data_IF_287469428515
#
_entry.id   IF_287469428515
#
_cell.length_a   1.000
_cell.length_b   1.000
_cell.length_c   1.000
_cell.angle_alpha   90.00
_cell.angle_beta   90.00
_cell.angle_gamma   90.00
#
_symmetry.space_group_name_H-M   'P 1'
#
loop_
_entity.id
_entity.type
_entity.pdbx_description
1 polymer ?
#
# COMPACT_ATOMS: atom_id res chain seq x y z
N UNK A 1 31.97 46.69 -38.08
CA UNK A 1 30.39 46.02 -37.74
C UNK A 1 30.13 44.33 -37.62
N UNK A 2 31.04 43.60 -37.27
CA UNK A 2 31.48 41.87 -37.32
C UNK A 2 31.42 41.40 -35.94
N UNK A 3 32.22 42.17 -35.14
CA UNK A 3 32.41 41.44 -33.86
C UNK A 3 30.77 42.16 -32.68
N UNK A 4 29.94 42.59 -33.00
CA UNK A 4 29.01 43.60 -32.19
C UNK A 4 27.81 41.59 -32.16
N UNK A 5 27.73 41.43 -33.62
CA UNK A 5 26.77 40.47 -33.98
C UNK A 5 27.32 39.15 -33.36
N UNK A 6 28.61 39.07 -33.60
CA UNK A 6 28.78 37.72 -32.95
C UNK A 6 28.93 37.77 -30.79
N UNK A 7 28.80 39.16 -30.42
CA UNK A 7 28.52 38.84 -29.08
C UNK A 7 27.46 39.20 -28.48
N UNK A 8 25.89 39.76 -29.46
CA UNK A 8 24.79 39.25 -29.45
C UNK A 8 24.27 37.88 -29.37
N UNK A 9 24.96 37.05 -30.39
CA UNK A 9 24.47 35.93 -30.75
C UNK A 9 25.04 34.90 -29.76
N UNK A 10 26.10 35.18 -29.17
CA UNK A 10 26.39 34.07 -27.77
C UNK A 10 25.57 34.55 -26.59
N UNK A 11 24.65 35.81 -25.99
CA UNK A 11 24.41 35.88 -24.88
C UNK A 11 22.60 35.13 -25.29
N UNK A 12 22.24 35.29 -26.64
CA UNK A 12 20.62 34.55 -26.39
C UNK A 12 20.82 32.53 -26.36
N UNK A 13 22.34 32.35 -26.44
CA UNK A 13 22.20 30.72 -26.48
C UNK A 13 22.34 30.30 -25.26
N UNK A 14 22.46 31.05 -24.28
CA UNK A 14 22.54 31.28 -22.43
C UNK A 14 21.26 31.09 -21.76
N UNK A 15 20.22 31.63 -22.54
CA UNK A 15 18.64 31.78 -21.85
C UNK A 15 17.63 30.98 -22.16
N UNK A 16 17.96 29.56 -23.38
CA UNK A 16 17.19 28.74 -23.27
C UNK A 16 17.57 27.06 -22.72
N UNK A 17 18.46 27.22 -21.72
CA UNK A 17 18.51 26.07 -20.80
C UNK A 17 17.19 26.33 -19.76
N UNK A 18 15.78 25.59 -20.29
CA UNK A 18 14.92 25.43 -19.06
C UNK A 18 15.23 24.59 -18.68
N UNK A 19 16.02 24.47 -17.32
CA UNK A 19 15.88 23.19 -16.29
C UNK A 19 14.70 22.70 -16.25
N UNK A 20 14.77 21.34 -17.05
CA UNK A 20 13.80 20.44 -16.91
C UNK A 20 13.33 19.86 -15.32
N UNK A 21 12.40 19.98 -15.01
CA UNK A 21 12.21 19.29 -13.41
C UNK A 21 13.19 17.93 -13.48
N UNK A 22 13.95 18.18 -12.34
CA UNK A 22 14.62 16.86 -12.19
C UNK A 22 13.34 16.40 -11.31
N UNK A 23 12.40 15.26 -12.11
CA UNK A 23 11.77 14.25 -10.78
C UNK A 23 12.75 13.36 -10.33
N UNK A 24 12.85 13.90 -8.90
CA UNK A 24 13.10 12.78 -8.15
C UNK A 24 12.55 11.59 -8.01
N UNK A 25 12.88 10.20 -8.32
CA UNK A 25 12.49 9.40 -8.26
C UNK A 25 12.60 8.81 -6.82
N UNK A 26 12.15 9.28 -5.49
CA UNK A 26 12.22 8.76 -4.26
C UNK A 26 11.89 7.60 -4.32
N UNK A 27 13.41 6.55 -4.08
CA UNK A 27 13.34 5.50 -3.37
C UNK A 27 12.13 5.19 -2.62
N UNK A 28 11.15 4.19 -2.38
CA UNK A 28 9.91 4.74 -1.77
C UNK A 28 10.46 3.57 -0.68
N UNK A 29 11.08 4.39 0.54
CA UNK A 29 11.44 3.14 1.74
C UNK A 29 10.22 3.13 2.49
N UNK A 30 10.06 1.97 2.98
CA UNK A 30 8.96 1.61 3.68
C UNK A 30 8.76 2.32 4.53
N UNK A 31 9.19 3.52 5.17
CA UNK A 31 8.53 4.94 5.78
C UNK A 31 7.65 5.90 5.08
N UNK A 32 8.41 6.12 3.71
CA UNK A 32 7.85 6.67 3.05
C UNK A 32 6.44 6.28 2.57
N UNK A 33 6.75 5.34 2.03
CA UNK A 33 4.97 3.99 1.81
C UNK A 33 4.08 5.03 2.70
N UNK A 34 4.19 4.79 4.08
CA UNK A 34 3.44 5.03 5.27
C UNK A 34 3.00 6.56 5.60
N UNK A 35 4.00 7.63 5.01
CA UNK A 35 4.12 9.12 5.24
C UNK A 35 2.77 8.97 3.58
N UNK A 36 3.41 8.64 2.55
CA UNK A 36 2.99 8.84 1.28
C UNK A 36 1.06 8.63 1.52
N UNK A 37 0.47 7.69 2.62
CA UNK A 37 -0.82 7.22 2.54
C UNK A 37 -1.23 8.00 3.48
N UNK A 38 -0.77 8.45 4.76
CA UNK A 38 -0.90 9.64 5.61
C UNK A 38 -1.10 11.07 5.07
N UNK A 39 -0.51 11.33 4.47
CA UNK A 39 -0.60 12.99 3.16
C UNK A 39 -1.38 12.86 2.68
N UNK A 40 -1.95 11.88 1.57
CA UNK A 40 -3.31 11.87 0.60
C UNK A 40 -4.19 11.68 1.73
N UNK A 41 -4.32 10.82 3.36
CA UNK A 41 -5.94 11.44 4.03
C UNK A 41 -5.83 13.01 4.70
N UNK A 42 -4.46 13.56 5.07
CA UNK A 42 -4.97 14.57 5.38
C UNK A 42 -5.15 15.94 4.50
N UNK A 43 -4.65 15.59 2.97
CA UNK A 43 -5.14 16.33 1.91
C UNK A 43 -6.84 15.88 1.58
N UNK A 44 -7.47 15.23 2.21
CA UNK A 44 -8.62 14.83 1.79
C UNK A 44 -8.74 13.92 0.67
N UNK A 45 -7.69 13.01 0.07
CA UNK A 45 -7.67 12.94 -1.03
C UNK A 45 -7.86 11.18 -1.13
N UNK A 46 -7.91 10.46 -0.01
CA UNK A 46 -8.14 9.50 1.05
C UNK A 46 -8.66 9.29 2.38
N UNK A 47 -9.65 8.31 2.30
CA UNK A 47 -11.03 8.49 3.70
C UNK A 47 -9.32 7.53 4.55
N UNK A 48 -9.74 7.92 5.78
CA UNK A 48 -8.94 7.38 6.89
C UNK A 48 -10.02 5.66 6.93
N UNK A 49 -9.32 4.53 6.72
CA UNK A 49 -9.74 3.27 6.86
C UNK A 49 -10.25 3.39 8.36
N UNK A 50 -12.02 2.30 7.86
CA UNK A 50 -12.68 2.27 9.06
C UNK A 50 -12.18 1.19 9.64
N UNK A 51 -12.10 0.92 10.72
CA UNK A 51 -11.33 -0.31 11.66
C UNK A 51 -12.48 -0.97 12.23
N UNK A 52 -12.63 -2.53 12.56
CA UNK A 52 -13.51 -3.06 13.07
C UNK A 52 -12.90 -4.03 14.10
N UNK A 53 -13.11 -4.50 14.96
CA UNK A 53 -13.17 -5.69 15.84
C UNK A 53 -12.87 -7.36 14.95
N UNK A 54 -12.02 -8.01 14.39
CA UNK A 54 -12.39 -9.21 14.01
C UNK A 54 -12.07 -10.22 15.26
N UNK A 55 -12.95 -11.22 14.72
CA UNK A 55 -12.71 -12.39 15.77
C UNK A 55 -12.31 -13.58 14.62
N UNK A 56 -11.40 -14.36 15.38
CA UNK A 56 -10.55 -15.58 14.69
C UNK A 56 -11.78 -16.98 15.25
N UNK A 57 -11.86 -17.17 13.68
CA UNK A 57 -13.21 -17.93 13.03
C UNK A 57 -12.14 -19.24 12.89
N UNK A 58 -11.26 -19.55 12.24
CA UNK A 58 -10.24 -20.65 10.98
C UNK A 58 -9.12 -20.75 11.84
N UNK A 59 -8.74 -22.30 11.62
CA UNK A 59 -7.27 -21.95 11.57
C UNK A 59 -7.17 -23.36 10.91
N UNK A 60 -6.40 -23.06 10.18
CA UNK A 60 -5.18 -24.10 8.61
C UNK A 60 -4.05 -24.15 9.21
N UNK A 61 -3.22 -25.13 8.67
CA UNK A 61 -2.45 -25.37 8.55
C UNK A 61 -2.13 -26.10 7.16
N UNK A 62 -1.07 -25.65 6.54
CA UNK A 62 -0.52 -26.44 4.91
C UNK A 62 0.97 -26.67 4.68
N UNK A 63 1.12 -27.40 5.12
CA UNK A 63 2.86 -27.40 4.42
C UNK A 63 3.91 -26.52 5.30
N UNK A 64 3.58 -26.14 6.35
CA UNK A 64 4.20 -25.91 6.97
C UNK A 64 4.17 -24.19 7.44
N UNK A 65 2.83 -23.78 6.63
CA UNK A 65 2.10 -22.37 7.08
C UNK A 65 0.97 -22.44 7.92
N UNK A 66 0.50 -21.73 8.50
CA UNK A 66 -0.23 -21.50 9.20
C UNK A 66 -1.56 -20.24 8.58
N UNK A 67 -2.77 -20.26 8.43
CA UNK A 67 -3.78 -19.55 8.08
C UNK A 67 -4.69 -19.21 9.13
N UNK A 68 -4.57 -17.67 10.02
CA UNK A 68 -5.74 -17.41 10.55
C UNK A 68 -6.28 -16.59 10.36
N UNK A 69 -7.94 -16.99 10.22
CA UNK A 69 -9.01 -16.47 9.71
C UNK A 69 -9.91 -15.87 10.48
N UNK A 70 -10.17 -14.66 10.24
CA UNK A 70 -10.75 -13.59 11.09
C UNK A 70 -11.90 -13.16 10.45
N UNK A 71 -13.40 -12.78 11.69
CA UNK A 71 -14.53 -12.50 11.05
C UNK A 71 -14.34 -11.01 11.72
N UNK A 72 -14.83 -10.30 11.03
CA UNK A 72 -15.73 -8.69 11.51
C UNK A 72 -17.29 -8.65 11.37
N UNK A 73 -17.32 -7.46 11.87
CA UNK A 73 -18.73 -6.82 11.47
C UNK A 73 -19.01 -6.69 9.67
N UNK A 74 -20.18 -6.58 9.56
CA UNK A 74 -20.67 -6.53 7.98
C UNK A 74 -20.17 -7.46 7.29
N UNK A 75 -20.13 -8.95 7.85
CA UNK A 75 -18.92 -9.98 7.25
C UNK A 75 -17.59 -9.54 6.32
N UNK A 76 -16.96 -8.76 6.85
CA UNK A 76 -15.65 -8.63 6.80
C UNK A 76 -15.15 -9.55 7.21
N UNK A 77 -13.46 -10.50 6.42
CA UNK A 77 -12.89 -11.62 6.77
C UNK A 77 -11.78 -11.35 6.40
N UNK A 78 -10.52 -11.54 7.48
CA UNK A 78 -9.19 -10.87 7.22
C UNK A 78 -8.26 -12.18 7.31
N UNK A 79 -7.00 -12.40 6.80
CA UNK A 79 -6.26 -13.81 6.95
C UNK A 79 -4.91 -13.67 7.26
N UNK A 80 -4.12 -13.75 8.12
CA UNK A 80 -3.05 -13.57 8.37
C UNK A 80 -2.41 -14.99 8.20
N UNK A 81 -1.33 -15.06 7.37
CA UNK A 81 -0.57 -16.11 7.20
C UNK A 81 0.91 -16.20 7.95
N UNK A 82 1.16 -17.06 9.12
CA UNK A 82 1.97 -17.27 9.82
C UNK A 82 2.87 -18.40 9.87
N UNK A 83 3.53 -19.03 9.83
CA UNK A 83 4.59 -20.54 10.11
C UNK A 83 3.96 -21.24 10.99
N UNK A 84 4.02 -22.61 10.72
CA UNK A 84 3.51 -23.33 12.05
C UNK A 84 3.65 -23.30 13.22
N UNK A 85 2.97 -23.08 13.43
CA UNK A 85 2.76 -23.06 15.41
C UNK A 85 2.96 -21.49 15.78
N UNK A 86 2.86 -20.59 14.65
CA UNK A 86 2.75 -18.77 14.90
C UNK A 86 1.64 -18.95 15.74
N UNK A 87 1.32 -17.79 16.87
CA UNK A 87 0.66 -17.64 17.49
C UNK A 87 -1.54 -17.20 16.29
N UNK A 88 -2.26 -17.33 16.54
CA UNK A 88 -3.89 -16.61 16.13
C UNK A 88 -4.23 -15.59 17.21
N UNK A 89 -4.05 -14.57 17.70
CA UNK A 89 -4.70 -13.87 18.33
C UNK A 89 -6.40 -14.29 18.63
N UNK A 90 -6.85 -14.32 19.34
CA UNK A 90 -8.56 -14.74 19.56
C UNK A 90 -9.15 -12.97 18.69
N UNK A 91 -8.68 -12.28 18.84
CA UNK A 91 -9.10 -11.30 18.33
C UNK A 91 -8.35 -9.74 17.84
N UNK A 92 -8.58 -9.19 16.38
CA UNK A 92 -7.15 -8.42 16.05
C UNK A 92 -8.59 -7.25 15.97
N UNK A 93 -7.97 -5.97 15.82
CA UNK A 93 -7.93 -4.98 15.17
C UNK A 93 -8.17 -4.92 13.42
N UNK A 94 -9.00 -5.05 12.60
CA UNK A 94 -8.96 -5.36 11.23
C UNK A 94 -9.60 -4.16 10.08
N UNK A 95 -9.76 -4.04 8.97
CA UNK A 95 -10.17 -2.48 8.26
C UNK A 95 -11.01 -3.44 8.03
N UNK A 96 -12.65 -2.28 8.08
CA UNK A 96 -14.19 -3.04 7.84
C UNK A 96 -13.59 -2.89 6.16
N UNK A 97 -14.79 -3.95 5.59
CA UNK A 97 -14.69 -3.95 3.75
C UNK A 97 -16.36 -4.27 4.08
N UNK A 98 -16.93 -3.25 3.81
CA UNK A 98 -18.78 -3.67 3.47
C UNK A 98 -18.65 -3.90 2.24
N UNK A 99 -19.40 -4.90 1.92
CA UNK A 99 -19.26 -5.22 0.54
C UNK A 99 -18.61 -6.35 -0.27
N UNK A 100 -17.61 -6.66 0.91
CA UNK A 100 -16.74 -7.73 0.36
C UNK A 100 -17.14 -8.88 -0.41
N UNK A 101 -16.94 -9.41 -1.24
CA UNK A 101 -17.97 -10.53 -1.28
C UNK A 101 -17.02 -11.80 -1.08
N UNK A 102 -15.81 -11.47 -0.42
CA UNK A 102 -14.92 -12.68 0.13
C UNK A 102 -16.04 -13.57 1.16
N UNK A 103 -15.50 -14.74 0.97
CA UNK A 103 -15.88 -15.80 1.63
C UNK A 103 -15.13 -16.58 2.26
N UNK A 104 -15.53 -17.60 3.62
CA UNK A 104 -14.38 -18.26 4.21
C UNK A 104 -14.10 -19.46 3.09
N UNK A 105 -14.70 -20.32 2.73
CA UNK A 105 -14.60 -21.06 1.67
C UNK A 105 -13.46 -20.80 0.64
N UNK A 106 -13.53 -19.67 0.00
CA UNK A 106 -12.36 -18.84 -0.46
C UNK A 106 -10.97 -18.83 0.26
N UNK A 107 -11.17 -17.96 1.02
CA UNK A 107 -10.03 -18.03 1.80
C UNK A 107 -9.30 -19.86 2.63
N UNK A 108 -9.76 -20.59 2.19
CA UNK A 108 -9.37 -21.60 3.00
C UNK A 108 -9.36 -22.74 1.57
N UNK A 109 -9.70 -22.37 0.73
CA UNK A 109 -9.31 -23.59 -1.00
C UNK A 109 -8.22 -22.37 -1.37
N UNK A 110 -7.92 -20.83 -1.36
CA UNK A 110 -6.80 -20.53 -1.32
C UNK A 110 -6.04 -20.90 -0.77
N UNK A 111 -5.65 -20.85 0.58
CA UNK A 111 -4.39 -21.31 1.24
C UNK A 111 -3.98 -22.86 1.12
N UNK A 112 -5.12 -23.95 1.08
CA UNK A 112 -4.85 -25.25 0.56
C UNK A 112 -3.85 -25.49 -0.14
N UNK A 113 -4.48 -25.03 -1.75
CA UNK A 113 -3.97 -25.33 -2.77
C UNK A 113 -2.74 -24.29 -2.97
N UNK A 114 -2.26 -23.65 -2.08
CA UNK A 114 -0.89 -23.15 -2.27
C UNK A 114 0.77 -23.71 -2.21
#
# INVERSE_FOLDING_TARGET
MRNIFYSFICSILLLTASAAPSMADGNKSGLSLGFSVMQSIWQGKRDNPKMTTCRLIKRKVNAGDQMCLYKGAQSTFEAIYNDKGGFCPRSISCRLYPDDSKTVSGFVKAFMNK
#
